data_IF_447307203422
#
_entry.id   IF_447307203422
#
_cell.length_a   1.000
_cell.length_b   1.000
_cell.length_c   1.000
_cell.angle_alpha   90.00
_cell.angle_beta   90.00
_cell.angle_gamma   90.00
#
_symmetry.space_group_name_H-M   'P 1'
#
loop_
_entity.id
_entity.type
_entity.pdbx_description
1 polymer ?
#
# COMPACT_ATOMS: atom_id res chain seq x y z
N UNK A 1 1.08 -31.30 22.22
CA UNK A 1 1.66 -29.71 21.93
C UNK A 1 1.13 -29.68 22.13
N UNK A 2 1.43 -27.90 22.25
CA UNK A 2 1.07 -26.87 22.94
C UNK A 2 0.22 -25.84 21.74
N UNK A 3 -1.16 -25.23 22.08
CA UNK A 3 -2.02 -24.80 20.66
C UNK A 3 -1.62 -23.41 21.06
N UNK A 4 -1.56 -22.35 20.34
CA UNK A 4 -0.70 -21.44 20.01
C UNK A 4 -1.70 -20.40 19.26
N UNK A 5 -2.91 -20.68 18.98
CA UNK A 5 -3.97 -20.15 18.26
C UNK A 5 -4.26 -19.04 19.60
N UNK A 6 -5.18 -18.00 19.07
CA UNK A 6 -5.55 -16.31 19.63
C UNK A 6 -6.27 -15.80 18.80
N UNK A 7 -7.08 -15.29 19.90
CA UNK A 7 -7.86 -13.93 19.35
C UNK A 7 -7.67 -12.80 19.63
N UNK A 8 -7.22 -12.11 18.64
CA UNK A 8 -6.77 -10.18 18.66
C UNK A 8 -7.62 -9.37 18.10
N UNK A 9 -8.18 -8.59 18.62
CA UNK A 9 -9.42 -7.49 18.21
C UNK A 9 -10.21 -8.50 17.49
N UNK A 10 -10.84 -9.42 17.17
CA UNK A 10 -11.84 -10.40 16.89
C UNK A 10 -11.46 -10.96 15.88
N UNK A 11 -10.07 -11.24 15.15
CA UNK A 11 -9.67 -11.96 14.55
C UNK A 11 -8.57 -12.80 15.27
N UNK A 12 -9.24 -14.52 15.03
CA UNK A 12 -8.52 -15.75 14.95
C UNK A 12 -7.55 -15.61 14.17
N UNK A 13 -6.26 -16.05 14.91
CA UNK A 13 -4.86 -15.90 14.48
C UNK A 13 -4.55 -17.85 15.20
N UNK A 14 -3.76 -18.72 14.17
CA UNK A 14 -3.03 -19.66 14.09
C UNK A 14 -2.09 -19.58 15.47
N UNK A 15 -1.71 -18.43 15.08
CA UNK A 15 -0.20 -18.26 16.23
C UNK A 15 0.02 -16.34 16.54
N UNK A 16 0.44 -16.27 17.97
CA UNK A 16 0.92 -14.73 17.83
C UNK A 16 1.62 -14.17 17.03
N UNK A 17 2.20 -14.88 16.65
CA UNK A 17 3.13 -14.58 15.61
C UNK A 17 2.67 -13.50 13.98
N UNK A 18 3.03 -12.21 14.32
CA UNK A 18 2.51 -11.30 13.22
C UNK A 18 3.97 -10.23 12.17
N UNK A 19 3.84 -10.73 10.90
CA UNK A 19 5.05 -10.02 10.56
C UNK A 19 4.53 -8.04 10.73
N UNK A 20 5.29 -7.69 11.10
CA UNK A 20 4.99 -5.93 11.53
C UNK A 20 5.59 -5.30 9.97
N UNK A 21 4.92 -4.02 10.28
CA UNK A 21 4.89 -3.19 9.40
C UNK A 21 6.57 -2.80 8.32
N UNK A 22 7.03 -3.19 7.63
CA UNK A 22 7.80 -3.69 7.05
C UNK A 22 8.01 -3.00 5.31
N UNK A 23 9.09 -3.25 4.47
CA UNK A 23 9.27 -3.45 3.00
C UNK A 23 8.71 -5.03 2.26
N UNK A 24 8.57 -5.81 3.34
CA UNK A 24 8.34 -7.46 2.91
C UNK A 24 6.85 -7.37 2.49
N UNK A 25 6.26 -6.43 2.98
CA UNK A 25 4.76 -6.18 2.67
C UNK A 25 4.02 -5.89 1.08
N UNK A 26 5.36 -5.41 0.55
CA UNK A 26 5.93 -4.31 -1.09
C UNK A 26 5.18 -5.53 -1.95
N UNK A 27 5.69 -6.78 -2.25
CA UNK A 27 5.78 -8.28 -3.17
C UNK A 27 4.58 -8.58 -2.47
N UNK A 28 3.94 -9.21 -3.10
CA UNK A 28 2.66 -10.25 -3.20
C UNK A 28 3.36 -11.56 -2.63
N UNK A 29 4.60 -11.97 -3.32
CA UNK A 29 5.48 -13.02 -3.49
C UNK A 29 5.82 -13.72 -2.02
N UNK A 30 6.61 -12.55 -1.48
CA UNK A 30 7.49 -12.01 0.07
C UNK A 30 6.34 -12.14 1.29
N UNK A 31 5.03 -12.17 1.00
CA UNK A 31 3.82 -11.81 1.53
C UNK A 31 3.03 -13.41 2.11
N UNK A 32 3.32 -14.19 0.61
CA UNK A 32 2.84 -15.72 0.46
C UNK A 32 4.21 -16.55 1.15
N UNK A 33 5.36 -15.95 1.18
CA UNK A 33 6.54 -17.10 1.49
C UNK A 33 6.52 -16.67 3.45
N UNK A 34 5.86 -15.07 3.88
CA UNK A 34 5.59 -14.96 5.38
C UNK A 34 4.62 -15.92 5.70
N UNK A 35 3.25 -16.23 5.38
CA UNK A 35 2.35 -16.71 5.66
C UNK A 35 2.69 -18.22 5.60
N UNK A 36 3.29 -18.99 4.38
CA UNK A 36 3.67 -20.36 4.63
C UNK A 36 4.97 -20.29 5.16
N UNK A 37 5.87 -19.68 6.07
CA UNK A 37 6.73 -19.68 6.91
C UNK A 37 5.46 -19.45 8.42
N UNK A 38 4.66 -19.53 8.77
CA UNK A 38 3.44 -19.38 9.84
C UNK A 38 3.46 -18.07 10.30
N UNK A 39 3.83 -17.08 9.72
CA UNK A 39 3.03 -15.95 10.17
C UNK A 39 1.72 -15.61 9.62
N UNK A 40 0.69 -15.76 11.88
CA UNK A 40 -0.71 -15.35 11.17
C UNK A 40 -1.44 -14.00 10.69
N UNK A 41 -0.33 -13.00 9.98
CA UNK A 41 -1.14 -11.60 9.93
C UNK A 41 0.05 -11.33 9.11
N UNK A 42 -0.67 -9.97 8.27
CA UNK A 42 0.69 -8.84 7.84
C UNK A 42 0.11 -7.82 7.98
N UNK A 43 0.93 -6.61 8.44
CA UNK A 43 0.55 -5.11 8.66
C UNK A 43 1.68 -4.80 7.15
N UNK A 44 0.37 -3.67 6.96
CA UNK A 44 1.28 -3.09 5.45
C UNK A 44 2.37 -2.27 5.92
N UNK A 45 3.20 -1.63 4.88
CA UNK A 45 4.39 -0.62 4.96
C UNK A 45 2.90 0.59 5.42
N UNK A 46 3.69 1.54 6.14
CA UNK A 46 3.00 3.01 6.76
C UNK A 46 2.86 3.55 5.67
N UNK A 47 1.32 3.94 5.13
CA UNK A 47 1.14 5.34 4.44
C UNK A 47 0.75 6.13 4.99
N UNK A 48 1.99 7.39 4.62
CA UNK A 48 2.03 8.80 5.42
C UNK A 48 1.40 10.19 4.19
N UNK A 49 0.41 10.77 4.62
CA UNK A 49 0.32 12.09 3.90
C UNK A 49 0.92 13.05 3.31
N UNK A 50 2.36 13.03 4.12
CA UNK A 50 3.37 13.84 3.50
C UNK A 50 3.88 12.77 2.34
N UNK A 51 3.87 11.56 2.14
CA UNK A 51 4.06 10.77 1.04
C UNK A 51 3.10 11.74 -0.21
N UNK A 52 1.77 11.06 0.11
CA UNK A 52 0.74 11.48 -1.08
C UNK A 52 1.30 13.16 -1.64
N UNK A 53 1.37 13.59 -0.34
CA UNK A 53 1.34 15.14 -0.51
C UNK A 53 2.53 15.18 -1.93
N UNK A 54 3.98 14.72 -1.54
CA UNK A 54 5.41 14.89 -2.21
C UNK A 54 4.97 14.42 -3.33
N UNK A 55 4.25 13.05 -3.60
CA UNK A 55 4.01 12.69 -4.77
C UNK A 55 2.96 13.42 -5.71
N UNK A 56 2.21 14.30 -5.39
CA UNK A 56 1.22 15.21 -5.74
C UNK A 56 2.09 16.41 -6.53
N UNK A 57 2.82 17.19 -5.51
CA UNK A 57 3.79 18.31 -5.91
C UNK A 57 4.37 17.90 -6.82
N UNK A 58 5.24 17.15 -6.74
CA UNK A 58 6.17 16.47 -7.62
C UNK A 58 5.61 16.80 -9.54
N UNK A 59 4.33 16.15 -9.65
CA UNK A 59 3.38 15.49 -10.45
C UNK A 59 3.65 16.95 -10.96
N UNK A 60 3.00 17.84 -10.00
CA UNK A 60 2.45 19.25 -10.07
C UNK A 60 3.47 20.21 -11.11
N UNK A 61 4.72 19.96 -10.02
CA UNK A 61 5.85 20.74 -10.98
C UNK A 61 6.11 20.31 -12.19
N UNK A 62 6.16 18.89 -12.62
CA UNK A 62 6.60 18.11 -13.82
C UNK A 62 5.26 19.00 -14.81
N UNK A 63 3.91 19.17 -14.65
CA UNK A 63 2.85 19.14 -15.24
C UNK A 63 2.77 20.98 -16.06
N UNK A 64 2.42 21.82 -14.09
CA UNK A 64 2.60 22.65 -14.47
C UNK A 64 3.61 23.97 -14.46
N UNK A 65 4.14 23.55 -13.55
CA UNK A 65 5.52 24.47 -13.82
C UNK A 65 6.03 24.96 -14.74
N UNK A 66 5.60 24.70 -16.30
CA UNK A 66 6.12 25.37 -17.21
C UNK A 66 5.28 25.67 -18.40
N UNK A 67 3.94 25.42 -17.60
CA UNK A 67 3.04 25.58 -18.38
C UNK A 67 2.25 26.83 -18.97
N UNK A 68 2.77 27.75 -17.85
CA UNK A 68 3.10 29.60 -18.19
C UNK A 68 4.08 30.16 -19.05
N UNK A 69 4.60 29.35 -19.32
CA UNK A 69 6.27 29.42 -20.17
C UNK A 69 6.02 29.99 -21.71
N UNK A 70 4.80 29.02 -22.38
CA UNK A 70 4.48 29.55 -23.74
C UNK A 70 3.30 29.11 -24.22
N UNK A 71 2.76 30.27 -25.00
CA UNK A 71 1.35 29.81 -24.93
C UNK A 71 0.44 28.44 -25.44
N UNK A 72 1.64 27.79 -25.96
CA UNK A 72 1.52 26.94 -26.59
C UNK A 72 1.22 24.98 -25.51
N UNK A 73 2.17 25.57 -24.09
CA UNK A 73 1.90 24.80 -23.09
C UNK A 73 1.50 24.33 -22.20
N UNK A 74 -0.12 25.41 -22.47
CA UNK A 74 -1.39 25.01 -21.84
C UNK A 74 -2.21 24.08 -22.57
N UNK A 75 -1.69 23.63 -23.57
CA UNK A 75 -2.28 22.25 -24.15
C UNK A 75 -1.68 21.05 -24.26
N UNK A 76 -0.55 20.78 -23.57
CA UNK A 76 0.22 19.95 -23.32
C UNK A 76 0.27 18.76 -23.02
N UNK A 77 -0.28 19.24 -21.71
CA UNK A 77 -0.34 17.76 -20.58
C UNK A 77 -2.10 17.29 -20.45
N UNK A 78 -2.54 16.73 -20.27
CA UNK A 78 -3.69 16.24 -20.17
C UNK A 78 -4.13 16.75 -18.97
N UNK A 79 -5.84 17.38 -18.40
CA UNK A 79 -6.51 17.31 -17.10
C UNK A 79 -6.09 16.10 -16.52
N UNK A 80 -5.47 16.15 -15.47
CA UNK A 80 -5.01 15.12 -14.42
C UNK A 80 -5.90 15.04 -13.27
N UNK A 81 -7.23 15.42 -13.42
CA UNK A 81 -8.10 15.40 -11.71
C UNK A 81 -7.93 13.79 -11.76
N UNK A 82 -7.88 12.83 -12.17
CA UNK A 82 -7.55 11.24 -11.95
C UNK A 82 -6.24 10.86 -12.23
N UNK A 83 -4.77 11.31 -11.60
CA UNK A 83 -3.80 10.64 -11.57
C UNK A 83 -3.58 9.58 -10.98
N UNK A 84 -4.40 8.98 -10.11
CA UNK A 84 -4.36 8.08 -8.88
C UNK A 84 -3.18 8.25 -8.32
N UNK A 85 -3.02 9.62 -7.67
CA UNK A 85 -1.82 10.06 -6.10
C UNK A 85 -2.43 10.29 -5.06
N UNK A 86 -3.42 9.45 -4.67
CA UNK A 86 -4.29 8.94 -4.35
C UNK A 86 -3.74 7.79 -3.37
N UNK A 87 -4.69 7.10 -1.93
CA UNK A 87 -4.65 5.97 -1.47
C UNK A 87 -5.45 4.83 -2.51
N UNK A 88 -5.80 4.91 -3.44
CA UNK A 88 -6.14 3.69 -4.19
C UNK A 88 -5.08 3.04 -4.35
N UNK A 89 -3.80 3.77 -5.17
CA UNK A 89 -2.72 2.34 -5.22
C UNK A 89 -2.71 1.38 -4.05
N UNK A 90 -3.04 2.41 -2.84
CA UNK A 90 -2.38 1.13 -1.41
C UNK A 90 -3.61 0.38 -1.42
N UNK A 91 -4.95 0.82 -1.56
CA UNK A 91 -5.87 -0.19 -1.51
C UNK A 91 -5.95 -1.20 -2.39
N UNK A 92 -5.83 -0.75 -3.51
CA UNK A 92 -5.30 -1.98 -4.66
C UNK A 92 -4.05 -2.86 -4.06
N UNK A 93 -3.18 -2.41 -3.78
CA UNK A 93 -2.28 -3.07 -2.93
C UNK A 93 -2.89 -4.48 -1.72
N UNK A 94 -3.79 -3.80 -0.94
CA UNK A 94 -4.29 -5.15 0.34
C UNK A 94 -4.95 -5.65 -0.46
N UNK A 95 -5.87 -5.53 -1.77
CA UNK A 95 -7.14 -5.94 -2.31
C UNK A 95 -6.07 -7.50 -2.79
N UNK A 96 -5.23 -7.28 -3.57
CA UNK A 96 -3.99 -8.03 -4.50
C UNK A 96 -3.37 -8.74 -3.07
N UNK A 97 -2.86 -8.80 -1.98
CA UNK A 97 -2.39 -9.26 -0.87
C UNK A 97 -3.28 -10.29 -0.48
N UNK A 98 -4.98 -9.51 -0.21
CA UNK A 98 -6.07 -10.47 0.68
C UNK A 98 -6.19 -11.63 -0.41
N UNK A 99 -6.17 -11.56 -1.92
CA UNK A 99 -6.21 -11.98 -2.79
C UNK A 99 -5.54 -13.36 -3.23
N UNK A 100 -4.14 -13.09 -2.28
CA UNK A 100 -3.28 -14.20 -2.26
C UNK A 100 -2.90 -14.88 -1.63
N UNK A 101 -3.43 -14.50 -0.28
CA UNK A 101 -3.17 -15.08 1.04
C UNK A 101 -4.35 -15.41 2.27
N UNK A 102 -4.65 -16.14 3.01
CA UNK A 102 -6.07 -16.38 3.46
C UNK A 102 -5.99 -15.61 4.94
N UNK A 103 -4.25 -15.36 5.43
CA UNK A 103 -4.19 -14.87 6.52
C UNK A 103 -4.73 -13.45 6.32
N UNK A 104 -5.25 -12.30 7.95
CA UNK A 104 -5.30 -11.19 7.48
C UNK A 104 -4.18 -10.15 7.18
N UNK A 105 -4.74 -9.11 6.68
CA UNK A 105 -3.53 -7.97 6.23
C UNK A 105 -4.29 -6.88 7.00
N UNK A 106 -3.33 -6.20 7.50
CA UNK A 106 -3.50 -4.84 8.74
C UNK A 106 -3.34 -3.37 8.13
N UNK A 107 -3.72 -2.70 7.12
CA UNK A 107 -3.45 -1.58 7.21
C UNK A 107 -2.58 -0.91 8.00
N UNK A 108 -1.34 0.10 7.61
CA UNK A 108 -0.65 0.84 8.39
C UNK A 108 -0.65 2.01 8.71
#
# INVERSE_FOLDING_TARGET
MVDLSTTWMGLELESPFIAGASPLSDDVETVKRLADAGASAVVMQSLFEEQLTVDQMALYQHTEGHADAHREALTYFPDYEDAGLGPEAYLKHVERLKSAVDVPIIGS
#
